data_IF_864438412690
#
_entry.id   IF_864438412690
#
_cell.length_a   1.000
_cell.length_b   1.000
_cell.length_c   1.000
_cell.angle_alpha   90.00
_cell.angle_beta   90.00
_cell.angle_gamma   90.00
#
_symmetry.space_group_name_H-M   'P 1'
#
loop_
_entity.id
_entity.type
_entity.pdbx_description
1 polymer ?
#
# COMPACT_ATOMS: atom_id res chain seq x y z
N UNK A 1 17.08 -9.78 11.42
CA UNK A 1 15.95 -8.68 11.09
C UNK A 1 16.52 -7.51 11.03
N UNK A 2 15.70 -6.61 10.27
CA UNK A 2 15.67 -5.17 10.87
C UNK A 2 14.54 -4.43 10.26
N UNK A 3 13.95 -3.84 11.32
CA UNK A 3 12.60 -3.08 11.45
C UNK A 3 12.63 -1.69 10.01
N UNK A 4 11.74 -1.75 9.09
CA UNK A 4 11.59 -0.56 8.35
C UNK A 4 10.90 0.07 9.12
N UNK A 5 10.63 1.18 9.33
CA UNK A 5 9.56 2.81 9.57
C UNK A 5 8.99 2.83 8.10
N UNK A 6 8.00 1.88 7.23
CA UNK A 6 7.33 2.85 6.12
C UNK A 6 6.28 3.83 6.08
N UNK A 7 6.96 4.80 5.05
CA UNK A 7 6.81 5.79 5.37
C UNK A 7 7.47 7.46 5.94
N UNK A 8 8.38 7.01 6.80
CA UNK A 8 9.06 7.89 7.64
C UNK A 8 10.09 8.21 7.24
N UNK A 9 10.38 9.92 6.97
CA UNK A 9 11.89 10.51 6.77
C UNK A 9 12.39 9.95 7.89
N UNK A 10 13.21 8.90 7.61
CA UNK A 10 14.87 9.12 8.94
C UNK A 10 15.86 8.48 8.12
N UNK A 11 17.20 8.98 9.14
CA UNK A 11 18.04 8.55 9.17
C UNK A 11 18.41 7.25 8.39
N UNK A 12 19.46 6.79 7.43
CA UNK A 12 19.66 5.63 6.92
C UNK A 12 19.94 4.43 8.19
N UNK A 13 20.66 4.94 9.15
CA UNK A 13 20.78 4.36 10.21
C UNK A 13 19.29 3.46 11.01
N UNK A 14 18.61 4.34 11.00
CA UNK A 14 17.00 4.00 11.20
C UNK A 14 15.87 3.24 10.27
N UNK A 15 15.92 4.05 8.93
CA UNK A 15 15.33 3.28 7.91
C UNK A 15 14.91 1.85 7.69
N UNK A 16 16.17 0.86 8.45
CA UNK A 16 15.70 -0.41 8.24
C UNK A 16 16.42 -1.10 6.84
N UNK A 17 17.03 -0.55 6.06
CA UNK A 17 17.73 -1.01 4.97
C UNK A 17 18.73 -2.69 5.49
N UNK A 18 18.18 -3.43 4.61
CA UNK A 18 18.77 -5.31 4.70
C UNK A 18 20.07 -5.04 5.09
N UNK A 19 21.20 -4.66 4.71
CA UNK A 19 22.62 -4.40 4.93
C UNK A 19 22.46 -4.10 6.95
N UNK A 20 21.72 -3.84 7.76
CA UNK A 20 21.26 -3.36 8.90
C UNK A 20 20.67 -4.58 10.01
N UNK A 21 20.14 -5.90 8.73
CA UNK A 21 19.65 -6.95 9.61
C UNK A 21 20.27 -7.31 10.66
N UNK A 22 19.71 -7.53 12.08
CA UNK A 22 20.53 -8.14 13.13
C UNK A 22 20.62 -10.17 13.24
N UNK A 23 21.56 -10.82 13.95
CA UNK A 23 20.83 -12.17 14.04
C UNK A 23 20.26 -12.29 15.14
N UNK A 24 19.71 -13.46 15.41
CA UNK A 24 19.13 -13.69 16.74
C UNK A 24 19.82 -13.35 18.09
N UNK A 25 19.12 -13.12 19.15
CA UNK A 25 19.80 -12.91 20.28
C UNK A 25 20.55 -11.37 19.93
N UNK A 26 20.06 -10.76 19.10
CA UNK A 26 21.22 -9.26 18.99
C UNK A 26 19.90 -7.79 19.29
N UNK A 27 20.37 -6.92 19.32
CA UNK A 27 19.52 -5.57 19.43
C UNK A 27 19.64 -4.68 18.87
N UNK A 28 19.52 -3.95 18.30
CA UNK A 28 19.31 -2.67 17.36
C UNK A 28 18.43 -1.44 18.17
N UNK A 29 19.26 -0.82 18.09
CA UNK A 29 18.35 0.91 18.83
C UNK A 29 18.44 1.93 17.70
N UNK A 30 16.89 2.29 17.33
CA UNK A 30 16.95 2.80 16.54
C UNK A 30 16.39 4.33 17.21
N UNK A 31 16.96 5.33 16.63
CA UNK A 31 16.96 6.73 17.69
C UNK A 31 17.09 7.50 16.51
N UNK A 32 15.67 8.44 16.10
CA UNK A 32 15.17 9.23 15.11
C UNK A 32 14.31 10.57 15.71
N UNK A 33 14.10 11.45 15.31
CA UNK A 33 12.98 12.33 15.01
C UNK A 33 11.47 12.39 14.49
N UNK A 34 10.95 11.84 15.13
CA UNK A 34 9.22 11.89 13.68
C UNK A 34 8.73 13.23 13.28
N UNK A 35 9.33 13.63 11.60
CA UNK A 35 9.27 15.00 10.98
C UNK A 35 8.37 15.05 10.05
N UNK A 36 7.23 13.69 9.89
CA UNK A 36 6.28 13.22 9.43
C UNK A 36 4.90 13.92 9.69
N UNK A 37 3.90 14.17 8.36
CA UNK A 37 2.91 14.87 8.52
C UNK A 37 1.85 13.58 9.43
N UNK A 38 0.84 14.17 9.92
CA UNK A 38 -0.33 13.05 10.68
C UNK A 38 -0.80 12.29 9.71
N UNK A 39 -0.92 11.20 10.15
CA UNK A 39 -1.11 10.15 9.13
C UNK A 39 -1.00 8.43 10.03
N UNK A 40 -1.46 7.32 8.94
CA UNK A 40 -1.23 6.19 9.26
C UNK A 40 0.34 5.73 8.37
N UNK A 41 1.48 5.71 9.35
CA UNK A 41 2.23 5.01 9.01
C UNK A 41 2.22 3.37 9.29
N UNK A 42 3.27 2.80 9.05
CA UNK A 42 3.57 1.41 10.18
C UNK A 42 5.30 1.21 9.84
N UNK A 43 5.71 -0.45 10.48
CA UNK A 43 6.59 -0.69 10.74
C UNK A 43 6.75 -2.60 10.18
N UNK A 44 7.44 -2.71 9.20
CA UNK A 44 7.55 -4.10 8.98
C UNK A 44 9.22 -4.65 8.87
N UNK A 45 9.30 -5.92 8.67
CA UNK A 45 10.80 -5.90 8.57
C UNK A 45 10.91 -6.36 7.77
N UNK A 46 12.12 -5.74 7.08
CA UNK A 46 13.12 -6.09 5.86
C UNK A 46 14.37 -6.34 5.71
N UNK A 47 14.59 -7.94 5.96
CA UNK A 47 15.76 -8.66 5.66
C UNK A 47 15.46 -8.83 4.07
N UNK A 48 16.84 -8.75 3.77
CA UNK A 48 17.06 -9.48 2.29
C UNK A 48 16.35 -10.95 2.53
N UNK A 49 15.78 -11.24 1.17
CA UNK A 49 14.91 -12.31 0.53
C UNK A 49 14.17 -13.04 2.02
N UNK A 50 13.98 -12.21 2.87
CA UNK A 50 13.29 -12.74 4.51
C UNK A 50 11.79 -11.88 4.55
N UNK A 51 11.94 -10.82 4.06
CA UNK A 51 10.86 -9.85 4.38
C UNK A 51 9.35 -10.51 4.38
N UNK A 52 9.08 -11.08 2.97
CA UNK A 52 7.62 -11.95 2.70
C UNK A 52 7.03 -13.13 3.60
N UNK A 53 8.40 -13.69 4.41
CA UNK A 53 8.06 -14.98 5.21
C UNK A 53 8.33 -14.33 6.20
N UNK A 54 8.18 -13.03 6.58
CA UNK A 54 8.59 -12.41 8.01
C UNK A 54 7.31 -11.59 8.39
N UNK A 55 6.74 -10.81 7.33
CA UNK A 55 5.67 -10.20 7.40
C UNK A 55 4.53 -11.25 7.39
N UNK A 56 4.75 -11.95 6.79
CA UNK A 56 3.50 -13.03 6.68
C UNK A 56 3.76 -13.59 7.99
N UNK A 57 4.42 -13.79 8.95
CA UNK A 57 3.97 -14.85 10.24
C UNK A 57 3.95 -13.79 11.13
N UNK A 58 3.74 -12.26 11.19
CA UNK A 58 2.73 -11.33 12.05
C UNK A 58 3.54 -10.49 12.20
N UNK A 59 4.97 -10.02 11.69
CA UNK A 59 5.68 -9.15 11.90
C UNK A 59 5.19 -7.80 10.98
N UNK A 60 4.01 -7.05 11.46
CA UNK A 60 3.93 -5.91 11.44
C UNK A 60 2.86 -5.05 12.00
N UNK A 61 2.87 -3.77 11.96
CA UNK A 61 2.38 -3.02 12.90
C UNK A 61 1.81 -1.53 12.32
N UNK A 62 1.36 -0.94 12.76
CA UNK A 62 0.41 0.25 12.25
C UNK A 62 1.30 1.00 13.27
N UNK A 63 1.47 2.53 12.70
CA UNK A 63 2.38 3.59 13.27
C UNK A 63 1.36 4.89 13.16
N UNK A 64 0.86 5.23 14.30
CA UNK A 64 -0.20 6.47 14.31
C UNK A 64 0.62 7.83 14.12
N UNK A 65 0.58 8.89 13.27
CA UNK A 65 1.41 10.60 13.68
C UNK A 65 0.09 11.78 14.11
N UNK A 66 0.23 12.22 14.72
CA UNK A 66 -0.73 13.10 14.84
C UNK A 66 0.17 14.65 14.92
N UNK A 67 -0.84 15.33 14.57
CA UNK A 67 -0.49 16.77 14.50
C UNK A 67 -1.31 17.73 14.82
N UNK A 68 -0.89 19.17 15.13
CA UNK A 68 -2.14 20.24 15.25
C UNK A 68 -2.88 20.49 13.95
N UNK A 69 -2.73 20.19 12.86
CA UNK A 69 -3.51 19.99 12.20
C UNK A 69 -4.13 19.26 11.63
N UNK A 70 -4.34 18.32 11.99
CA UNK A 70 -5.17 16.88 12.30
C UNK A 70 -6.47 17.22 13.32
N UNK A 71 -5.89 17.78 14.68
CA UNK A 71 -6.43 17.65 15.70
C UNK A 71 -7.55 18.85 15.51
N UNK A 72 -6.73 19.65 14.50
CA UNK A 72 -7.77 20.99 14.10
C UNK A 72 -9.55 20.78 13.54
N UNK A 73 -9.29 19.51 13.23
CA UNK A 73 -10.21 19.71 12.01
C UNK A 73 -11.54 18.36 12.91
N UNK A 74 -11.17 18.17 13.44
CA UNK A 74 -12.12 17.33 14.91
C UNK A 74 -12.89 15.93 13.82
N UNK A 75 -11.95 15.07 13.31
CA UNK A 75 -12.23 14.09 12.26
C UNK A 75 -12.91 13.13 13.68
N UNK A 76 -13.52 12.07 13.04
CA UNK A 76 -13.98 11.16 13.97
C UNK A 76 -12.73 10.30 14.76
N UNK A 77 -12.96 10.45 16.05
CA UNK A 77 -11.40 9.75 16.58
C UNK A 77 -12.26 9.08 17.80
N UNK A 78 -11.08 8.28 18.87
CA UNK A 78 -11.54 7.64 20.09
C UNK A 78 -12.10 6.06 19.55
N UNK A 79 -13.77 5.84 19.83
CA UNK A 79 -14.37 4.67 19.37
C UNK A 79 -14.90 4.53 18.11
N UNK A 80 -15.19 6.08 17.24
CA UNK A 80 -15.67 6.50 16.20
C UNK A 80 -14.49 6.21 15.11
N UNK A 81 -13.12 6.01 15.48
CA UNK A 81 -11.78 6.28 14.45
C UNK A 81 -11.60 4.47 14.48
N UNK A 82 -11.60 3.54 13.46
CA UNK A 82 -11.46 2.20 13.32
C UNK A 82 -10.25 2.04 12.45
N UNK A 83 -9.17 1.33 13.31
CA UNK A 83 -7.96 0.32 12.18
C UNK A 83 -8.02 -0.63 11.25
N UNK A 84 -7.92 -0.95 10.27
CA UNK A 84 -8.22 -1.77 9.70
C UNK A 84 -6.88 -1.96 8.63
N UNK A 85 -6.37 -3.21 9.09
CA UNK A 85 -5.06 -4.03 8.57
C UNK A 85 -5.58 -5.15 7.89
N UNK A 86 -5.48 -5.13 6.27
CA UNK A 86 -5.93 -6.07 5.95
C UNK A 86 -5.06 -6.49 5.44
N UNK A 87 -4.78 -8.57 5.66
CA UNK A 87 -4.12 -9.22 5.73
C UNK A 87 -4.27 -10.79 4.74
N UNK A 88 -4.29 -11.59 3.98
CA UNK A 88 -4.45 -12.89 3.16
C UNK A 88 -3.38 -13.91 3.90
N UNK A 89 -3.97 -14.67 4.36
CA UNK A 89 -3.12 -15.92 4.96
C UNK A 89 -3.81 -17.56 4.35
N UNK A 90 -3.23 -18.57 4.07
CA UNK A 90 -3.48 -19.73 4.40
C UNK A 90 -3.48 -20.55 5.18
N UNK A 91 -4.10 -21.39 6.10
CA UNK A 91 -3.80 -22.24 7.20
C UNK A 91 -4.05 -23.94 6.60
N UNK A 92 -3.06 -24.73 7.18
CA UNK A 92 -3.18 -26.24 7.18
C UNK A 92 -4.71 -26.69 8.13
N UNK A 93 -4.97 -28.02 7.86
CA UNK A 93 -5.45 -28.85 8.74
C UNK A 93 -5.55 -28.53 10.33
N UNK A 94 -4.19 -27.76 10.78
CA UNK A 94 -4.31 -27.90 12.27
C UNK A 94 -3.90 -26.21 12.35
N UNK A 95 -4.53 -25.62 11.44
CA UNK A 95 -4.53 -24.17 11.82
C UNK A 95 -2.99 -23.35 12.01
N UNK A 96 -2.29 -23.79 11.36
CA UNK A 96 -1.11 -23.39 11.12
C UNK A 96 -0.92 -22.44 9.84
N UNK A 97 -0.43 -21.01 10.12
CA UNK A 97 -0.03 -20.12 9.35
C UNK A 97 0.88 -21.16 7.91
N UNK A 98 0.58 -21.39 6.58
CA UNK A 98 1.13 -21.98 5.81
C UNK A 98 2.35 -21.28 4.81
N UNK A 99 3.50 -20.89 4.24
CA UNK A 99 3.90 -19.93 3.88
C UNK A 99 5.21 -20.75 3.27
N UNK A 100 4.68 -21.09 1.57
CA UNK A 100 5.62 -22.13 0.49
C UNK A 100 6.67 -20.80 0.22
N UNK A 101 6.54 -19.65 0.01
CA UNK A 101 7.15 -18.50 -0.20
C UNK A 101 8.38 -18.63 -0.76
N UNK A 102 8.67 -19.46 -1.29
CA UNK A 102 10.17 -20.18 -2.46
C UNK A 102 10.02 -20.91 -3.34
N UNK A 103 8.70 -20.92 -3.50
CA UNK A 103 8.60 -21.75 -5.25
C UNK A 103 8.77 -20.74 -6.11
N UNK A 104 9.18 -20.83 -7.10
CA UNK A 104 9.62 -20.27 -8.47
C UNK A 104 8.06 -19.48 -8.58
N UNK A 105 6.88 -20.12 -8.81
CA UNK A 105 5.87 -19.21 -8.92
C UNK A 105 4.88 -18.45 -8.55
N UNK A 106 5.06 -18.74 -6.78
CA UNK A 106 4.68 -17.55 -5.97
C UNK A 106 6.04 -16.27 -5.88
N UNK A 107 7.28 -16.63 -5.99
CA UNK A 107 8.27 -15.53 -6.18
C UNK A 107 7.97 -14.90 -7.37
N UNK A 108 7.09 -15.28 -8.51
CA UNK A 108 6.92 -14.58 -9.61
C UNK A 108 5.55 -13.78 -9.55
N UNK A 109 4.54 -14.44 -8.57
CA UNK A 109 2.98 -13.85 -8.87
C UNK A 109 2.93 -13.06 -7.62
N UNK A 110 3.57 -13.39 -6.95
CA UNK A 110 3.11 -13.10 -5.03
C UNK A 110 2.41 -14.08 -4.38
N UNK A 111 2.33 -13.94 -3.40
CA UNK A 111 1.66 -14.90 -2.36
C UNK A 111 0.25 -14.32 -2.04
N UNK A 112 -0.59 -15.06 -2.62
CA UNK A 112 -2.16 -14.84 -2.54
C UNK A 112 -2.19 -15.79 -1.24
N UNK A 113 -2.98 -15.69 -0.08
CA UNK A 113 -3.88 -16.24 0.63
C UNK A 113 -5.17 -16.64 0.17
N UNK A 114 -5.94 -18.06 1.02
CA UNK A 114 -7.27 -18.23 1.18
C UNK A 114 -7.64 -17.65 1.92
N UNK A 115 -7.46 -17.12 2.60
CA UNK A 115 -8.05 -16.36 3.96
C UNK A 115 -7.83 -14.93 4.05
N UNK A 116 -8.99 -14.30 4.00
CA UNK A 116 -8.24 -12.57 4.49
C UNK A 116 -8.58 -12.34 5.91
N UNK A 117 -7.78 -11.34 6.57
CA UNK A 117 -7.98 -11.28 8.15
C UNK A 117 -8.20 -9.76 8.25
N UNK A 118 -8.83 -8.95 9.02
CA UNK A 118 -8.88 -7.70 9.10
C UNK A 118 -8.48 -7.64 10.58
N UNK A 119 -7.05 -6.97 10.96
CA UNK A 119 -6.20 -7.08 12.28
C UNK A 119 -6.16 -8.09 13.05
N UNK A 120 -5.69 -9.27 11.93
CA UNK A 120 -5.40 -10.39 12.33
C UNK A 120 -6.66 -11.28 12.68
N UNK A 121 -7.76 -11.27 12.42
CA UNK A 121 -9.23 -11.42 12.40
C UNK A 121 -9.90 -12.32 11.42
N UNK A 122 -10.42 -13.55 10.82
CA UNK A 122 -11.39 -13.97 9.89
C UNK A 122 -12.34 -13.27 10.16
N UNK A 123 -13.20 -12.61 9.05
CA UNK A 123 -14.80 -12.06 9.32
C UNK A 123 -14.72 -11.01 10.36
N UNK A 124 -14.03 -10.27 10.18
CA UNK A 124 -14.36 -9.24 11.32
C UNK A 124 -15.76 -8.64 11.22
N UNK A 125 -15.99 -8.14 11.99
CA UNK A 125 -17.69 -7.63 12.65
C UNK A 125 -17.61 -6.95 13.77
N UNK A 126 -17.60 -5.69 13.42
CA UNK A 126 -17.64 -4.17 14.49
C UNK A 126 -19.22 -3.44 14.93
N UNK A 127 -19.37 -3.63 16.41
CA UNK A 127 -20.58 -2.59 16.44
C UNK A 127 -20.40 -1.09 16.35
N UNK A 128 -20.86 -0.28 15.87
CA UNK A 128 -20.67 0.89 15.43
C UNK A 128 -22.09 2.21 15.97
N UNK A 129 -21.38 2.89 16.08
CA UNK A 129 -22.58 4.16 16.21
C UNK A 129 -23.65 4.27 14.99
N UNK A 130 -24.47 5.00 14.81
CA UNK A 130 -25.53 5.50 13.52
C UNK A 130 -24.51 6.68 13.09
N UNK A 131 -23.73 6.89 12.51
CA UNK A 131 -22.87 8.20 12.29
C UNK A 131 -21.83 8.22 11.54
N UNK A 132 -20.95 9.24 11.39
CA UNK A 132 -19.89 9.28 10.75
C UNK A 132 -18.41 9.09 11.46
N UNK A 133 -17.81 7.62 10.93
CA UNK A 133 -16.62 7.13 11.54
C UNK A 133 -15.36 7.39 10.63
N UNK A 134 -14.00 7.19 11.43
CA UNK A 134 -12.80 7.35 10.62
C UNK A 134 -12.42 5.86 10.04
N UNK A 135 -12.04 5.28 9.50
CA UNK A 135 -11.17 4.03 9.01
C UNK A 135 -9.98 4.00 8.42
N UNK A 136 -9.01 4.02 9.22
CA UNK A 136 -7.55 3.66 8.64
C UNK A 136 -7.13 2.73 8.37
N UNK A 137 -7.36 2.22 6.56
CA UNK A 137 -6.90 0.94 6.47
C UNK A 137 -5.39 0.77 5.87
N UNK A 138 -4.80 -0.19 6.15
CA UNK A 138 -3.67 -0.79 5.28
C UNK A 138 -3.46 -1.82 4.40
N UNK A 139 -3.08 -1.82 3.57
CA UNK A 139 -2.80 -3.42 2.93
C UNK A 139 -1.56 -3.76 3.34
N UNK A 140 -1.79 -4.99 4.35
CA UNK A 140 -0.93 -5.61 4.93
C UNK A 140 -0.07 -6.44 4.36
N UNK A 141 -1.20 -7.21 3.22
CA UNK A 141 -0.84 -8.66 2.42
C UNK A 141 0.45 -8.30 1.80
N UNK A 142 0.89 -9.51 1.32
CA UNK A 142 2.25 -10.00 0.88
C UNK A 142 2.37 -9.47 -0.74
N UNK A 143 1.08 -9.68 -1.47
CA UNK A 143 0.63 -9.50 -3.04
C UNK A 143 -0.60 -8.90 -3.46
N UNK A 144 -1.64 -9.31 -2.22
CA UNK A 144 -3.38 -9.03 -2.94
C UNK A 144 -3.33 -7.61 -2.69
N UNK A 145 -4.22 -7.39 -4.15
CA UNK A 145 -4.54 -5.64 -4.39
C UNK A 145 -6.44 -6.03 -4.04
N UNK A 146 -6.79 -5.18 -3.50
CA UNK A 146 -7.93 -4.72 -2.92
C UNK A 146 -8.70 -3.74 -4.00
N UNK A 147 -9.90 -4.10 -4.15
CA UNK A 147 -11.05 -3.00 -4.90
C UNK A 147 -11.84 -2.52 -3.99
N UNK A 148 -11.74 -1.87 -3.38
CA UNK A 148 -12.41 -1.38 -1.85
C UNK A 148 -13.70 -0.60 -2.05
N UNK A 149 -14.54 -1.24 -1.32
CA UNK A 149 -16.09 -0.48 -1.69
C UNK A 149 -16.68 -0.82 -1.03
N UNK A 150 -18.05 0.69 0.12
CA UNK A 150 -18.70 0.30 0.96
C UNK A 150 -20.13 -0.29 0.42
N UNK A 151 -20.75 -1.22 0.55
CA UNK A 151 -22.17 -1.73 0.25
C UNK A 151 -23.18 -0.76 0.78
N UNK A 152 -24.42 -1.02 0.48
CA UNK A 152 -25.64 0.19 0.90
C UNK A 152 -25.01 1.72 0.25
N UNK A 153 -24.81 1.86 -0.66
CA UNK A 153 -24.71 2.94 -1.10
C UNK A 153 -23.73 4.26 -0.92
N UNK A 154 -23.01 3.70 -0.26
CA UNK A 154 -21.93 4.75 0.72
C UNK A 154 -20.86 5.22 0.08
N UNK A 155 -20.92 6.15 -0.27
CA UNK A 155 -19.34 6.17 -1.22
C UNK A 155 -17.80 6.16 -0.50
N UNK A 156 -16.90 5.84 -1.12
CA UNK A 156 -15.81 5.59 -0.79
C UNK A 156 -15.26 7.33 -0.36
N UNK A 157 -15.70 8.08 0.56
CA UNK A 157 -14.86 9.00 1.09
C UNK A 157 -13.61 9.15 1.39
N UNK A 158 -12.67 9.39 0.82
CA UNK A 158 -10.80 9.03 0.95
C UNK A 158 -10.51 10.71 1.57
N UNK A 159 -10.22 10.84 2.55
CA UNK A 159 -9.57 11.66 3.39
C UNK A 159 -8.00 11.58 3.25
N UNK A 160 -7.36 11.29 3.21
CA UNK A 160 -5.71 10.51 3.56
C UNK A 160 -5.35 9.35 2.82
N UNK A 161 -4.10 9.72 2.92
CA UNK A 161 -3.48 8.47 1.68
C UNK A 161 -1.85 7.95 2.97
N UNK A 162 -1.05 7.91 1.94
CA UNK A 162 0.12 7.16 2.90
C UNK A 162 1.33 7.94 3.44
N UNK A 163 1.14 9.19 2.62
CA UNK A 163 1.80 10.79 3.22
C UNK A 163 0.78 11.52 4.22
N UNK A 164 0.00 10.87 4.84
CA UNK A 164 -1.36 11.88 5.51
C UNK A 164 -2.25 12.47 4.78
N UNK A 165 -3.06 13.19 4.93
CA UNK A 165 -4.39 13.93 4.51
C UNK A 165 -4.22 14.61 3.12
N UNK A 166 -5.17 14.01 2.26
CA UNK A 166 -5.34 15.13 1.61
C UNK A 166 -5.44 16.51 1.45
N UNK A 167 -5.34 16.97 0.43
CA UNK A 167 -5.81 19.04 0.58
C UNK A 167 -7.38 18.94 0.51
N UNK A 168 -7.78 18.17 -0.23
CA UNK A 168 -9.15 18.03 -0.62
C UNK A 168 -10.18 16.47 -0.04
N UNK A 169 -11.70 16.04 0.38
CA UNK A 169 -11.34 15.26 0.35
C UNK A 169 -12.01 14.56 -1.44
N UNK A 170 -11.68 13.43 -1.34
CA UNK A 170 -12.36 12.86 -2.61
C UNK A 170 -13.17 11.95 -2.44
N UNK A 171 -14.30 11.74 -3.20
CA UNK A 171 -15.13 11.08 -3.19
C UNK A 171 -15.36 9.91 -4.73
N UNK A 172 -15.30 9.05 -4.36
CA UNK A 172 -15.40 7.80 -5.55
C UNK A 172 -16.03 6.58 -5.14
N UNK A 173 -16.72 5.39 -6.29
CA UNK A 173 -17.24 4.34 -5.85
C UNK A 173 -16.51 2.96 -5.08
N UNK A 174 -15.62 2.97 -5.79
CA UNK A 174 -14.33 2.05 -5.60
C UNK A 174 -12.60 2.46 -4.82
N UNK A 175 -11.96 2.17 -4.32
CA UNK A 175 -10.71 2.32 -3.84
C UNK A 175 -9.62 1.76 -4.17
N UNK A 176 -8.39 1.45 -5.21
CA UNK A 176 -7.76 0.49 -5.21
C UNK A 176 -6.95 0.44 -4.47
N UNK A 177 -6.61 -0.08 -3.56
CA UNK A 177 -5.01 -0.51 -2.43
C UNK A 177 -4.46 -1.69 -2.67
N UNK A 178 -2.90 -1.34 -2.97
CA UNK A 178 -2.06 -2.40 -3.35
C UNK A 178 -1.39 -2.30 -1.84
N UNK A 179 -0.44 -3.63 -1.88
CA UNK A 179 0.31 -4.05 -0.40
C UNK A 179 1.04 -2.32 -0.38
N UNK A 180 1.45 -2.21 0.94
CA UNK A 180 1.90 -0.98 1.50
C UNK A 180 1.38 0.10 1.36
N UNK A 181 0.56 0.06 0.32
CA UNK A 181 -0.70 1.40 0.48
C UNK A 181 -1.29 1.78 1.65
N UNK A 182 -1.91 2.72 2.31
CA UNK A 182 -2.91 2.85 3.30
C UNK A 182 -3.59 4.28 2.47
N UNK A 183 -4.89 3.97 3.15
CA UNK A 183 -5.98 4.86 2.94
C UNK A 183 -6.81 5.48 4.43
N UNK A 184 -7.22 6.73 4.15
CA UNK A 184 -7.97 6.96 5.31
C UNK A 184 -9.41 7.30 4.86
N UNK A 185 -10.22 6.88 5.95
CA UNK A 185 -11.70 6.92 4.82
C UNK A 185 -13.49 7.04 6.14
N UNK A 186 -13.51 8.10 5.43
CA UNK A 186 -14.89 8.24 6.51
C UNK A 186 -16.44 8.13 5.90
N UNK A 187 -17.11 6.44 6.49
CA UNK A 187 -17.93 6.21 6.02
C UNK A 187 -18.95 7.26 6.51
N UNK A 188 -20.34 7.44 5.86
CA UNK A 188 -21.18 8.22 6.66
C UNK A 188 -22.16 7.11 7.45
N UNK A 189 -22.30 6.69 8.43
CA UNK A 189 -23.50 5.85 8.90
C UNK A 189 -24.45 6.44 9.54
N UNK A 190 -24.93 7.70 9.32
CA UNK A 190 -26.20 8.64 10.18
C UNK A 190 -27.47 7.76 9.54
N UNK A 191 -28.22 8.25 10.15
CA UNK A 191 -29.69 7.54 10.06
C UNK A 191 -29.41 6.92 9.58
N UNK A 192 -28.54 5.31 9.88
CA UNK A 192 -29.40 3.94 9.79
C UNK A 192 -29.50 3.25 10.87
N UNK A 193 -31.07 2.64 10.68
CA UNK A 193 -31.44 1.75 11.90
C UNK A 193 -30.76 1.08 12.67
N UNK A 194 -30.78 0.91 13.66
CA UNK A 194 -29.81 -0.37 14.49
C UNK A 194 -30.01 -1.51 14.53
N UNK A 195 -29.12 -2.11 14.30
CA UNK A 195 -28.71 -3.54 13.13
C UNK A 195 -28.57 -3.48 12.13
N UNK A 196 -28.36 -2.33 11.31
CA UNK A 196 -27.82 -2.83 9.83
C UNK A 196 -26.48 -2.90 10.03
N UNK A 197 -26.78 -3.73 8.44
CA UNK A 197 -25.27 -4.32 7.95
C UNK A 197 -24.37 -3.68 7.22
N UNK A 198 -23.24 -2.64 7.33
CA UNK A 198 -22.47 -2.12 6.25
C UNK A 198 -21.52 -3.00 6.04
N UNK A 199 -21.16 -3.28 5.13
CA UNK A 199 -19.30 -4.01 4.56
C UNK A 199 -18.71 -3.24 3.87
N UNK A 200 -17.28 -3.17 4.22
CA UNK A 200 -16.49 -2.94 3.38
C UNK A 200 -15.77 -4.02 2.23
N UNK A 201 -16.01 -4.36 1.09
CA UNK A 201 -15.81 -5.38 0.36
C UNK A 201 -14.99 -4.80 -1.20
N UNK A 202 -14.15 -6.35 -1.27
CA UNK A 202 -12.82 -6.02 -2.03
C UNK A 202 -14.01 -6.38 -3.64
N UNK A 203 -14.14 -5.38 -4.58
CA UNK A 203 -15.20 -5.86 -5.77
C UNK A 203 -14.19 -6.55 -6.48
N UNK A 204 -14.98 -7.06 -7.23
CA UNK A 204 -14.33 -8.34 -8.46
C UNK A 204 -13.64 -7.87 -9.52
N UNK A 205 -12.56 -8.23 -9.93
CA UNK A 205 -12.06 -7.63 -10.97
C UNK A 205 -11.03 -8.63 -11.99
N UNK A 206 -10.81 -8.42 -13.14
CA UNK A 206 -10.04 -9.44 -13.92
C UNK A 206 -8.41 -9.78 -13.57
N UNK A 207 -8.18 -10.81 -13.37
CA UNK A 207 -6.56 -11.25 -12.98
C UNK A 207 -5.62 -10.17 -13.80
N UNK A 208 -6.31 -10.58 -15.40
CA UNK A 208 -4.90 -9.60 -15.86
C UNK A 208 -4.98 -7.65 -15.77
N UNK A 209 -6.21 -7.28 -14.90
CA UNK A 209 -6.02 -6.16 -14.39
C UNK A 209 -4.76 -5.34 -13.27
N UNK A 210 -4.66 -6.75 -12.54
CA UNK A 210 -3.45 -6.86 -11.73
C UNK A 210 -2.27 -7.89 -12.38
N UNK A 211 -2.15 -8.16 -13.00
CA UNK A 211 -1.21 -8.97 -13.86
C UNK A 211 -1.69 -10.42 -14.37
N UNK A 212 -0.41 -10.78 -15.64
CA UNK A 212 -1.03 -12.26 -16.55
C UNK A 212 0.06 -12.94 -16.03
N UNK A 213 -0.08 -14.52 -15.98
CA UNK A 213 1.25 -15.28 -16.24
C UNK A 213 1.45 -16.15 -17.58
N UNK A 214 0.41 -15.22 -18.35
CA UNK A 214 0.75 -15.60 -19.87
C UNK A 214 0.50 -17.07 -20.87
N UNK A 215 1.52 -17.80 -21.23
CA UNK A 215 1.40 -19.15 -21.53
C UNK A 215 1.42 -19.66 -20.85
N UNK A 216 2.52 -19.37 -19.55
CA UNK A 216 2.54 -20.11 -18.72
C UNK A 216 1.58 -20.59 -17.96
N UNK A 217 0.57 -19.62 -17.60
CA UNK A 217 -0.58 -19.75 -16.51
C UNK A 217 -1.82 -20.68 -17.37
N UNK A 218 -2.08 -20.64 -18.99
CA UNK A 218 -2.63 -21.24 -19.98
C UNK A 218 -2.00 -22.80 -19.84
N UNK A 219 -0.70 -23.43 -19.55
CA UNK A 219 -0.27 -24.44 -19.49
C UNK A 219 -0.26 -25.40 -18.16
N UNK A 220 -1.35 -24.77 -16.97
CA UNK A 220 -1.47 -25.87 -16.40
C UNK A 220 -0.35 -26.16 -14.93
N UNK A 221 0.55 -25.62 -14.72
CA UNK A 221 1.35 -25.46 -13.73
C UNK A 221 1.12 -24.85 -12.60
N UNK A 222 -0.09 -26.03 -12.08
CA UNK A 222 -0.68 -25.92 -10.48
C UNK A 222 -0.20 -26.02 -9.44
N UNK A 223 1.16 -25.73 -9.34
CA UNK A 223 1.77 -25.53 -7.95
C UNK A 223 1.61 -24.46 -7.49
N UNK A 224 0.94 -24.14 -6.53
CA UNK A 224 0.99 -22.85 -5.73
C UNK A 224 0.27 -22.07 -5.77
N UNK A 225 -1.27 -21.77 -6.57
CA UNK A 225 -2.00 -20.78 -6.90
C UNK A 225 -3.00 -21.20 -5.59
N UNK A 226 -3.40 -19.68 -5.05
CA UNK A 226 -4.65 -19.84 -4.00
C UNK A 226 -5.86 -20.01 -4.89
N UNK A 227 -6.28 -20.50 -3.99
CA UNK A 227 -7.77 -21.34 -4.21
C UNK A 227 -8.72 -20.06 -4.70
N UNK A 228 -8.20 -18.83 -3.95
CA UNK A 228 -8.77 -17.48 -4.25
C UNK A 228 -8.02 -16.42 -4.80
N UNK A 229 -8.70 -16.50 -6.37
CA UNK A 229 -7.81 -15.29 -7.22
C UNK A 229 -7.44 -13.99 -6.82
N UNK A 230 -6.66 -13.25 -7.47
CA UNK A 230 -6.32 -11.79 -6.73
C UNK A 230 -7.50 -10.93 -7.00
N UNK A 231 -8.34 -10.86 -7.98
CA UNK A 231 -9.51 -10.25 -8.02
C UNK A 231 -10.77 -10.53 -7.95
N UNK A 232 -10.86 -12.19 -6.72
CA UNK A 232 -11.87 -12.85 -6.21
C UNK A 232 -12.95 -11.49 -5.50
N UNK A 233 -14.41 -11.35 -5.77
CA UNK A 233 -14.92 -10.85 -4.84
C UNK A 233 -14.99 -11.13 -3.13
N UNK A 234 -14.77 -10.32 -1.89
CA UNK A 234 -13.97 -10.87 -1.09
C UNK A 234 -14.97 -9.75 0.18
N UNK A 235 -15.64 -10.48 1.18
CA UNK A 235 -16.37 -9.51 2.70
C UNK A 235 -15.04 -9.26 3.43
N UNK A 236 -14.48 -8.22 3.44
CA UNK A 236 -12.95 -7.97 4.71
C UNK A 236 -13.55 -7.53 6.10
N UNK A 237 -14.56 -6.66 6.05
CA UNK A 237 -15.10 -6.16 7.57
C UNK A 237 -16.54 -5.65 7.25
N UNK A 238 -17.37 -6.12 8.51
CA UNK A 238 -18.95 -5.50 8.48
C UNK A 238 -18.89 -4.84 10.04
N UNK A 239 -19.14 -3.38 9.57
CA UNK A 239 -19.65 -2.55 10.74
C UNK A 239 -21.35 -2.88 11.31
N UNK A 240 -21.86 -2.78 12.12
CA UNK A 240 -23.15 -3.00 12.66
C UNK A 240 -23.15 -1.97 13.25
N UNK A 241 -24.51 -1.34 13.04
CA UNK A 241 -24.99 -0.02 13.61
C UNK A 241 -25.67 -0.43 14.89
N UNK A 242 -25.17 0.73 15.56
CA UNK A 242 -26.13 0.39 17.30
C UNK A 242 -27.14 1.43 17.38
N UNK A 243 -28.10 1.50 18.04
CA UNK A 243 -28.76 2.77 18.27
C UNK A 243 -28.61 3.90 18.65
N UNK A 244 -27.02 4.12 19.02
CA UNK A 244 -26.67 5.24 19.40
C UNK A 244 -26.02 6.23 18.45
N UNK A 245 -26.15 7.58 18.69
CA UNK A 245 -25.62 8.57 17.50
C UNK A 245 -24.51 9.28 18.49
N UNK A 246 -23.79 9.73 17.63
CA UNK A 246 -22.86 10.59 18.22
C UNK A 246 -22.79 12.00 17.76
N UNK A 247 -21.99 12.94 18.13
CA UNK A 247 -21.92 14.27 17.64
C UNK A 247 -21.92 14.54 16.21
N UNK A 248 -22.97 15.27 16.09
CA UNK A 248 -22.67 15.91 14.14
C UNK A 248 -21.57 16.09 13.80
N UNK A 249 -21.21 15.16 12.51
CA UNK A 249 -20.06 16.38 12.05
C UNK A 249 -20.09 16.31 10.97
N UNK A 250 -19.38 17.27 9.87
CA UNK A 250 -19.32 17.49 8.58
C UNK A 250 -17.90 17.26 8.16
N UNK A 251 -18.00 16.27 6.94
CA UNK A 251 -16.75 16.31 6.35
C UNK A 251 -16.35 18.04 5.69
N UNK A 252 -14.69 18.29 6.55
CA UNK A 252 -14.46 19.65 6.12
C UNK A 252 -14.05 19.35 4.33
N UNK A 253 -14.21 20.54 3.70
CA UNK A 253 -14.28 20.90 2.41
C UNK A 253 -12.11 20.91 2.14
N UNK A 254 -11.92 21.78 3.17
CA UNK A 254 -10.19 21.31 3.03
C UNK A 254 -9.76 20.62 4.48
N UNK A 255 -8.82 19.87 4.03
CA UNK A 255 -8.42 18.94 5.07
C UNK A 255 -6.91 19.47 5.34
N UNK A 256 -6.24 19.79 4.38
CA UNK A 256 -4.74 19.93 4.43
C UNK A 256 -4.12 21.12 4.14
N UNK A 257 -2.95 21.80 4.27
CA UNK A 257 -2.20 22.63 3.16
C UNK A 257 -0.96 22.33 2.07
N UNK A 258 -0.68 21.63 1.59
CA UNK A 258 0.68 21.36 0.58
C UNK A 258 1.64 22.73 0.57
N UNK A 259 2.70 21.95 0.91
CA UNK A 259 3.64 23.05 0.76
C UNK A 259 4.11 23.29 -0.81
N UNK A 260 5.25 24.41 -0.76
CA UNK A 260 5.78 24.58 -2.43
C UNK A 260 6.61 23.30 -3.15
N UNK A 261 6.84 22.42 -2.00
CA UNK A 261 7.03 21.27 -2.79
C UNK A 261 5.96 20.19 -3.39
N UNK A 262 5.01 20.52 -3.24
CA UNK A 262 4.14 20.02 -4.17
C UNK A 262 3.89 20.53 -5.08
N UNK A 263 4.33 21.51 -5.47
CA UNK A 263 4.20 22.22 -7.11
C UNK A 263 4.51 21.37 -8.21
N UNK A 264 4.62 20.80 -9.30
CA UNK A 264 5.07 20.30 -10.01
C UNK A 264 6.20 21.17 -11.32
N UNK A 265 7.22 20.71 -10.72
CA UNK A 265 8.73 21.22 -11.83
C UNK A 265 9.25 20.71 -13.01
N UNK A 266 9.05 21.67 -13.89
CA UNK A 266 9.18 21.05 -15.11
C UNK A 266 10.61 20.84 -15.71
N UNK A 267 11.76 21.43 -15.12
CA UNK A 267 13.17 21.45 -15.48
C UNK A 267 14.02 21.33 -14.35
N UNK A 268 13.79 19.16 -13.93
CA UNK A 268 14.34 18.85 -13.09
C UNK A 268 14.94 17.38 -13.56
N UNK A 269 15.70 16.86 -13.47
CA UNK A 269 16.51 15.90 -13.65
C UNK A 269 15.36 14.63 -14.10
N UNK A 270 15.14 14.34 -15.00
CA UNK A 270 14.23 12.75 -15.15
C UNK A 270 15.16 11.67 -15.07
N UNK A 271 14.59 10.28 -14.38
CA UNK A 271 15.03 8.87 -14.22
C UNK A 271 13.94 8.56 -14.70
N UNK A 272 13.93 7.31 -15.62
CA UNK A 272 13.60 6.46 -16.41
C UNK A 272 13.84 4.89 -15.28
N UNK A 273 12.91 4.36 -14.81
CA UNK A 273 13.11 3.33 -14.38
C UNK A 273 12.17 2.17 -15.21
N UNK A 274 12.69 1.22 -16.26
CA UNK A 274 11.85 0.10 -16.66
C UNK A 274 11.16 -1.11 -15.86
N UNK A 275 10.34 -1.08 -15.48
CA UNK A 275 9.49 -2.34 -14.57
C UNK A 275 9.35 -3.61 -15.81
N UNK A 276 10.38 -4.95 -15.59
CA UNK A 276 10.57 -5.65 -16.72
C UNK A 276 10.63 -7.31 -15.99
N UNK A 277 10.41 -8.03 -16.90
CA UNK A 277 10.65 -9.57 -16.76
C UNK A 277 11.15 -10.22 -17.51
N UNK A 278 12.48 -10.57 -17.19
CA UNK A 278 13.12 -11.54 -17.81
C UNK A 278 14.06 -12.77 -17.17
N UNK A 279 14.65 -14.01 -18.23
CA UNK A 279 14.87 -14.70 -16.84
C UNK A 279 14.73 -15.00 -15.83
N UNK A 280 12.73 -14.87 -16.14
CA UNK A 280 12.51 -15.74 -14.83
C UNK A 280 12.36 -14.71 -13.74
N UNK A 281 12.48 -13.52 -14.05
CA UNK A 281 13.10 -12.49 -12.68
C UNK A 281 12.24 -11.20 -12.64
N UNK A 282 11.64 -10.68 -11.58
CA UNK A 282 11.37 -9.04 -12.03
C UNK A 282 12.41 -8.37 -11.92
N UNK A 283 12.72 -7.08 -12.94
CA UNK A 283 13.96 -6.46 -12.70
C UNK A 283 13.28 -5.10 -12.89
N UNK A 284 14.07 -3.89 -12.41
CA UNK A 284 14.04 -2.66 -11.82
C UNK A 284 15.02 -2.12 -12.75
N UNK A 285 15.14 -1.38 -13.87
CA UNK A 285 15.77 -1.14 -15.02
C UNK A 285 16.89 -2.11 -15.10
N UNK A 286 16.46 -3.41 -15.53
CA UNK A 286 17.23 -4.52 -15.87
C UNK A 286 18.01 -5.22 -15.13
N UNK A 287 17.83 -4.82 -13.38
CA UNK A 287 18.57 -5.27 -12.36
C UNK A 287 17.86 -6.07 -11.53
N UNK A 288 18.71 -6.79 -10.72
CA UNK A 288 18.18 -6.88 -9.41
C UNK A 288 18.47 -6.69 -8.55
N UNK A 289 18.05 -7.10 -6.93
CA UNK A 289 18.52 -6.25 -5.79
C UNK A 289 19.96 -6.76 -5.45
N UNK A 290 21.05 -6.06 -5.11
CA UNK A 290 22.27 -6.50 -5.12
C UNK A 290 22.65 -5.39 -3.56
N UNK A 291 23.17 -5.67 -2.15
CA UNK A 291 22.88 -5.18 -1.23
C UNK A 291 23.34 -4.11 -0.82
N UNK A 292 24.69 -3.71 -1.74
CA UNK A 292 25.18 -2.27 -1.67
C UNK A 292 25.55 -1.53 -3.59
N UNK A 293 24.95 -1.96 -3.99
CA UNK A 293 25.27 -1.74 -5.75
C UNK A 293 24.34 -0.59 -5.97
N UNK A 294 24.96 0.15 -6.19
CA UNK A 294 24.24 1.97 -6.58
C UNK A 294 24.84 1.84 -8.20
N UNK A 295 24.05 2.00 -8.56
CA UNK A 295 24.25 3.06 -10.25
C UNK A 295 24.78 4.78 -10.09
N UNK A 296 25.27 5.48 -10.63
CA UNK A 296 25.39 6.67 -11.08
C UNK A 296 24.29 7.74 -11.02
N UNK A 297 23.30 7.06 -11.60
CA UNK A 297 22.03 7.41 -11.81
C UNK A 297 21.33 7.37 -10.60
N UNK A 298 21.26 6.18 -9.49
CA UNK A 298 20.47 6.43 -7.99
C UNK A 298 21.16 7.22 -7.31
N UNK A 299 22.59 7.74 -7.52
CA UNK A 299 23.14 8.73 -6.74
C UNK A 299 22.55 9.90 -7.25
N UNK A 300 21.78 11.05 -6.27
CA UNK A 300 21.39 12.17 -6.01
C UNK A 300 21.63 13.12 -4.98
N UNK A 301 21.63 14.79 -4.81
CA UNK A 301 21.80 15.51 -4.09
C UNK A 301 20.67 14.99 -2.66
N UNK A 302 21.17 15.07 -1.72
CA UNK A 302 20.36 15.32 -0.04
C UNK A 302 19.36 16.23 -0.74
N UNK A 303 18.11 15.92 -0.26
CA UNK A 303 17.33 17.24 -0.61
C UNK A 303 17.04 18.04 -1.85
N UNK A 304 17.61 17.40 -2.87
CA UNK A 304 17.17 17.64 -4.65
C UNK A 304 15.39 16.84 -4.97
N UNK A 305 15.07 18.16 -5.90
CA UNK A 305 14.31 17.73 -6.26
C UNK A 305 14.51 16.81 -8.13
N UNK A 306 13.30 15.66 -8.19
CA UNK A 306 13.53 14.78 -9.44
C UNK A 306 12.33 13.94 -9.75
N UNK A 307 12.07 14.02 -11.43
CA UNK A 307 10.80 13.01 -11.64
C UNK A 307 11.72 11.88 -12.01
N UNK A 308 10.89 10.60 -11.56
CA UNK A 308 10.97 9.35 -12.04
C UNK A 308 9.34 8.70 -12.31
N UNK A 309 10.18 8.49 -13.66
CA UNK A 309 8.89 7.65 -13.95
C UNK A 309 8.72 6.06 -14.24
N UNK A 310 8.19 5.15 -13.52
CA UNK A 310 8.46 4.04 -13.40
C UNK A 310 7.47 3.48 -14.82
N UNK A 311 8.09 2.47 -15.48
CA UNK A 311 8.03 2.12 -16.99
C UNK A 311 7.37 0.64 -16.86
N UNK A 312 5.87 0.28 -16.75
CA UNK A 312 6.07 -0.85 -16.75
C UNK A 312 5.87 -2.09 -17.71
N UNK A 313 6.78 -2.39 -18.18
CA UNK A 313 7.01 -2.74 -20.10
C UNK A 313 6.19 -4.11 -20.07
N UNK A 314 5.07 -4.08 -21.46
CA UNK A 314 4.30 -5.30 -21.62
C UNK A 314 5.65 -6.55 -21.92
N UNK A 315 4.99 -7.91 -21.93
CA UNK A 315 5.82 -8.46 -21.84
C UNK A 315 5.42 -9.75 -23.20
N UNK A 316 5.68 -9.49 -24.20
CA UNK A 316 6.18 -10.95 -25.35
C UNK A 316 5.38 -12.31 -24.76
N UNK A 317 5.55 -12.36 -23.79
CA UNK A 317 5.43 -14.00 -23.24
C UNK A 317 3.90 -13.96 -22.15
N UNK A 318 3.32 -12.33 -22.07
CA UNK A 318 2.25 -12.34 -21.37
C UNK A 318 2.35 -12.47 -20.02
N UNK A 319 3.57 -12.49 -19.58
CA UNK A 319 4.12 -12.41 -17.69
C UNK A 319 4.03 -11.07 -17.15
N UNK A 320 3.13 -10.09 -16.84
CA UNK A 320 2.50 -8.90 -16.76
C UNK A 320 2.30 -8.83 -15.24
N UNK A 321 2.76 -7.82 -14.46
CA UNK A 321 2.24 -7.87 -12.93
C UNK A 321 1.99 -6.26 -12.54
N UNK A 322 1.06 -5.85 -11.77
CA UNK A 322 0.77 -4.89 -11.54
C UNK A 322 2.39 -4.12 -10.40
N UNK A 323 2.96 -3.35 -10.29
CA UNK A 323 4.11 -3.20 -9.13
C UNK A 323 3.45 -1.83 -8.29
N UNK A 324 3.61 -2.37 -7.04
CA UNK A 324 3.19 -1.55 -6.15
C UNK A 324 5.09 -0.94 -5.82
N UNK A 325 5.08 0.27 -6.26
CA UNK A 325 6.99 0.66 -6.37
C UNK A 325 6.54 1.91 -4.98
N UNK A 326 7.42 1.49 -4.49
CA UNK A 326 7.93 1.62 -2.90
C UNK A 326 8.76 2.82 -2.53
N UNK A 327 9.18 3.76 -2.49
CA UNK A 327 10.91 4.77 -2.26
C UNK A 327 10.49 5.07 -1.14
N UNK A 328 11.95 4.33 -0.17
CA UNK A 328 12.13 5.28 0.93
C UNK A 328 12.29 6.62 1.17
N UNK A 329 12.63 6.79 2.87
CA UNK A 329 13.18 8.13 2.89
C UNK A 329 12.21 9.48 2.45
N UNK A 330 11.34 9.47 1.90
CA UNK A 330 10.29 10.74 1.77
C UNK A 330 9.40 10.37 0.95
N UNK A 331 7.78 11.01 0.96
CA UNK A 331 6.90 10.78 0.17
C UNK A 331 7.41 11.50 -1.30
N UNK A 332 6.77 11.54 -2.08
CA UNK A 332 6.40 11.70 -3.67
C UNK A 332 4.81 11.88 -3.88
N UNK A 333 4.94 13.05 -4.87
CA UNK A 333 3.69 12.95 -5.82
C UNK A 333 3.59 12.43 -6.95
N UNK A 334 2.34 11.77 -7.29
CA UNK A 334 1.93 11.82 -8.59
C UNK A 334 1.99 12.79 -9.30
N UNK A 335 2.66 12.62 -10.81
CA UNK A 335 2.97 13.90 -11.70
C UNK A 335 1.70 13.64 -12.83
N UNK A 336 1.69 12.49 -13.08
CA UNK A 336 0.76 11.81 -14.29
C UNK A 336 0.77 10.21 -14.35
N UNK A 337 -0.02 10.06 -15.01
CA UNK A 337 -0.51 8.25 -15.46
C UNK A 337 -0.20 8.29 -16.62
N UNK A 338 0.29 7.41 -17.69
CA UNK A 338 -0.01 7.21 -19.22
C UNK A 338 0.22 5.87 -19.32
N UNK A 339 -0.19 5.16 -20.63
CA UNK A 339 -0.20 4.09 -21.04
C UNK A 339 -1.18 3.30 -20.08
N UNK A 340 -1.34 2.24 -20.41
CA UNK A 340 -1.83 1.19 -19.77
C UNK A 340 -3.20 0.97 -20.62
N UNK A 341 -3.74 -0.48 -20.03
CA UNK A 341 -5.09 -0.61 -21.08
C UNK A 341 -6.54 -0.03 -20.26
N UNK A 342 -6.94 0.78 -21.19
CA UNK A 342 -7.83 1.64 -20.84
C UNK A 342 -9.66 1.03 -20.31
N UNK A 343 -9.70 -0.52 -20.05
CA UNK A 343 -10.06 -1.06 -20.24
C UNK A 343 -10.20 -1.95 -18.60
N UNK A 344 -9.04 -1.52 -17.97
CA UNK A 344 -8.01 -1.99 -16.41
C UNK A 344 -9.22 -0.90 -15.58
N UNK A 345 -10.32 -1.98 -14.74
CA UNK A 345 -10.71 -1.73 -13.61
C UNK A 345 -10.29 -0.75 -12.89
N UNK A 346 -9.28 -1.57 -12.02
CA UNK A 346 -8.53 -0.89 -10.84
C UNK A 346 -8.08 0.84 -11.11
N UNK A 347 -7.90 1.02 -12.32
CA UNK A 347 -7.59 2.41 -12.79
C UNK A 347 -8.91 3.09 -11.53
N UNK A 348 -10.23 3.45 -11.83
CA UNK A 348 -11.33 3.55 -11.37
C UNK A 348 -11.54 3.99 -10.09
N UNK A 349 -10.12 3.07 -9.03
CA UNK A 349 -10.27 3.47 -7.54
C UNK A 349 -8.88 3.82 -7.02
N UNK A 350 -8.09 4.46 -8.05
CA UNK A 350 -6.71 5.35 -7.76
C UNK A 350 -6.93 6.21 -7.02
N UNK A 351 -6.00 6.72 -6.28
CA UNK A 351 -5.99 8.27 -5.57
C UNK A 351 -4.54 8.84 -5.85
N UNK A 352 -4.48 9.92 -7.01
CA UNK A 352 -2.91 10.57 -7.41
C UNK A 352 -2.81 11.89 -6.41
N UNK A 353 -4.13 12.57 -5.64
CA UNK A 353 -4.16 13.61 -5.20
C UNK A 353 -3.64 14.18 -3.92
N UNK A 354 -2.74 13.21 -3.09
CA UNK A 354 -1.83 13.62 -1.91
C UNK A 354 -0.27 12.93 -2.08
N UNK A 355 0.07 13.14 -1.01
CA UNK A 355 1.76 12.78 -0.63
C UNK A 355 1.24 11.14 -0.50
N UNK A 356 2.30 10.23 -1.71
CA UNK A 356 2.70 8.78 -1.35
C UNK A 356 3.49 8.49 -1.29
N UNK A 357 3.81 7.76 -0.73
CA UNK A 357 5.57 6.55 -0.61
C UNK A 357 5.35 5.58 -1.50
N UNK A 358 4.32 4.79 -2.14
CA UNK A 358 3.97 3.66 -2.63
C UNK A 358 3.08 3.86 -3.80
N UNK A 359 3.56 3.73 -5.18
CA UNK A 359 2.51 3.91 -6.05
C UNK A 359 2.29 2.90 -7.22
N UNK A 360 0.77 2.15 -7.25
CA UNK A 360 1.28 1.27 -8.18
C UNK A 360 0.27 1.70 -9.73
N UNK A 361 1.63 0.55 -9.85
CA UNK A 361 2.07 1.12 -11.86
C UNK A 361 1.06 -0.26 -12.35
N UNK A 362 0.51 -0.25 -12.99
CA UNK A 362 -0.38 -1.23 -13.24
C UNK A 362 -0.05 -1.98 -14.86
N UNK A 363 -0.51 -2.77 -15.56
CA UNK A 363 0.34 -3.72 -16.61
C UNK A 363 0.29 -2.68 -17.59
N UNK A 364 1.52 -2.08 -18.68
CA UNK A 364 1.56 -1.34 -19.69
C UNK A 364 1.35 0.46 -19.37
N UNK A 365 1.61 0.73 -18.26
CA UNK A 365 1.15 1.62 -17.72
C UNK A 365 2.61 2.23 -16.95
N UNK A 366 2.63 3.52 -17.98
CA UNK A 366 4.07 4.74 -17.05
C UNK A 366 3.45 5.52 -15.69
N UNK A 367 4.21 5.52 -14.77
CA UNK A 367 3.67 6.39 -13.86
C UNK A 367 4.82 7.78 -13.73
N UNK A 368 4.51 8.75 -13.59
CA UNK A 368 5.25 9.89 -13.56
C UNK A 368 5.20 10.47 -11.96
N UNK A 369 6.57 10.28 -11.25
CA UNK A 369 6.57 10.87 -9.85
C UNK A 369 7.34 11.66 -9.37
N UNK A 370 7.12 13.12 -8.66
CA UNK A 370 8.10 14.11 -8.18
C UNK A 370 8.13 13.61 -6.53
N UNK A 371 9.79 13.54 -6.65
CA UNK A 371 10.55 13.01 -5.61
C UNK A 371 11.29 14.17 -5.19
N UNK A 372 11.21 14.80 -4.20
CA UNK A 372 12.36 15.65 -2.74
C UNK A 372 12.88 14.73 -1.96
N UNK A 373 14.38 14.35 -2.63
CA UNK A 373 14.72 13.22 -1.54
C UNK A 373 14.80 13.58 -0.14
N UNK A 374 15.15 13.01 0.86
CA UNK A 374 15.17 13.73 2.16
C UNK A 374 16.81 14.23 2.05
N UNK A 375 16.84 15.00 3.07
CA UNK A 375 17.71 15.81 3.80
C UNK A 375 18.87 14.65 4.15
N UNK A 376 18.78 13.56 5.03
CA UNK A 376 19.68 12.73 5.19
C UNK A 376 20.52 12.22 4.47
N UNK A 377 22.02 11.84 4.15
CA UNK A 377 22.63 11.59 3.27
C UNK A 377 22.62 9.95 3.93
N UNK A 378 23.01 8.50 2.49
CA UNK A 378 22.68 7.54 3.35
C UNK A 378 22.31 7.14 1.93
N UNK A 379 21.99 5.52 2.33
CA UNK A 379 21.26 4.54 1.46
C UNK A 379 20.17 4.10 1.40
N UNK A 380 19.50 4.61 0.33
CA UNK A 380 17.86 4.07 0.52
C UNK A 380 17.31 3.37 -0.37
N UNK A 381 16.53 2.45 0.02
CA UNK A 381 15.40 1.61 -0.83
C UNK A 381 14.63 2.24 -2.17
N UNK A 382 14.27 1.76 -3.33
CA UNK A 382 13.41 1.60 -4.17
C UNK A 382 13.10 0.57 -4.29
N UNK A 383 11.65 -0.20 -4.25
CA UNK A 383 11.28 -1.69 -4.68
C UNK A 383 9.88 -1.50 -4.95
N UNK A 384 9.69 -2.72 -5.77
CA UNK A 384 7.89 -3.22 -5.84
C UNK A 384 7.85 -3.88 -4.22
N UNK A 385 6.58 -3.49 -3.85
CA UNK A 385 6.31 -3.76 -2.95
C UNK A 385 5.31 -5.50 -2.57
N UNK A 386 4.93 -5.44 -3.48
CA UNK A 386 4.77 -7.03 -3.39
C UNK A 386 6.50 -7.49 -2.93
N UNK A 387 6.30 -8.50 -1.83
CA UNK A 387 7.39 -9.18 -0.89
C UNK A 387 7.93 -10.16 -1.16
N UNK A 388 7.41 -11.15 -2.27
CA UNK A 388 8.31 -12.44 -3.16
C UNK A 388 9.16 -11.95 -3.72
#
# INVERSE_FOLDING_TARGET
TTVHWHGLDVPEAADGHPRRAIGRGREYVYDFEVTNRAGAYWYHPHPHMRTGAQVYRGLAGLLLVGDTEEDALSLPSGQAELLCVLQDRRFDARNQLVFHGGGMMEMMNGFLGDRVLVNGHPYSKTEVDAAWHRVRVLNGSNARIYKLAWSGGIPMTVIGGDGGLLEHPLRQSVLTLAPGQRADLLPDLTGRAAGTEVHLDSQAFAESDAGGGGMMGMMGMRGGRSSVPNGASLRLMTLRTSARKSQAFRVPERLSSFDATWSPRADVRVRRVPLSFQRMQWLLDGRTFAMGDVEPEETVTAGSTHLWEFVNLTNPMGMEAAHPIHMHGRQFRVVNRTGGRTTNTLRAGLVDGGWTDTVLVLPGETVRVQVTFTRHPGLYLYHCHLLE
#
